data_IF_523697274108
#
_entry.id   IF_523697274108
#
_cell.length_a   1.000
_cell.length_b   1.000
_cell.length_c   1.000
_cell.angle_alpha   90.00
_cell.angle_beta   90.00
_cell.angle_gamma   90.00
#
_symmetry.space_group_name_H-M   'P 1'
#
loop_
_entity.id
_entity.type
_entity.pdbx_description
1 polymer ?
#
# COMPACT_ATOMS: atom_id res chain seq x y z
N UNK A 1 -15.37 -13.79 -18.71
CA UNK A 1 -16.04 -13.75 -17.34
C UNK A 1 -14.94 -13.35 -16.57
N UNK A 2 -15.20 -13.42 -15.47
CA UNK A 2 -14.30 -13.72 -14.14
C UNK A 2 -13.90 -14.93 -14.02
N UNK A 3 -14.42 -16.07 -14.86
CA UNK A 3 -13.90 -17.56 -14.36
C UNK A 3 -13.20 -17.28 -15.15
N UNK A 4 -12.66 -17.06 -16.19
CA UNK A 4 -11.27 -17.32 -17.52
C UNK A 4 -10.36 -15.79 -17.66
N UNK A 5 -10.61 -14.89 -16.38
CA UNK A 5 -9.79 -14.03 -16.54
C UNK A 5 -8.44 -14.91 -15.82
N UNK A 6 -7.47 -13.70 -16.66
CA UNK A 6 -5.56 -13.99 -15.97
C UNK A 6 -5.83 -14.23 -14.45
N UNK A 7 -5.08 -14.69 -13.97
CA UNK A 7 -5.02 -14.75 -11.73
C UNK A 7 -3.65 -13.32 -12.34
N UNK A 8 -4.58 -12.71 -10.79
CA UNK A 8 -3.67 -11.36 -10.52
C UNK A 8 -2.47 -12.62 -9.05
N UNK A 9 -1.39 -12.09 -9.24
CA UNK A 9 -0.17 -12.51 -8.33
C UNK A 9 0.17 -12.01 -7.32
N UNK A 10 0.09 -10.48 -7.63
CA UNK A 10 0.58 -9.29 -7.22
C UNK A 10 -1.04 -8.31 -6.14
N UNK A 11 -0.53 -7.81 -4.94
CA UNK A 11 -1.47 -7.40 -4.02
C UNK A 11 -1.78 -5.76 -4.84
N UNK A 12 -0.67 -5.38 -5.47
CA UNK A 12 -0.97 -4.04 -6.17
C UNK A 12 -0.78 -4.00 -7.77
N UNK A 13 -1.83 -4.57 -8.77
CA UNK A 13 -1.10 -4.97 -9.98
C UNK A 13 -0.87 -3.77 -10.73
N UNK A 14 -1.65 -2.07 -10.29
CA UNK A 14 -0.89 -0.88 -11.05
C UNK A 14 0.04 -0.34 -10.52
N UNK A 15 0.61 -1.38 -9.37
CA UNK A 15 1.98 -0.84 -8.42
C UNK A 15 1.95 0.90 -7.79
N UNK A 16 0.88 1.45 -7.76
CA UNK A 16 0.58 2.93 -7.14
C UNK A 16 -0.66 2.79 -6.26
N UNK A 17 -1.00 2.20 -5.53
CA UNK A 17 -1.62 1.76 -4.58
C UNK A 17 -1.62 2.79 -3.06
N UNK A 18 -2.41 2.86 -2.17
CA UNK A 18 -1.86 4.23 -1.50
C UNK A 18 -2.67 4.04 -0.11
N UNK A 19 -4.05 2.71 -0.10
CA UNK A 19 -4.73 2.90 0.59
C UNK A 19 -4.36 1.11 1.19
N UNK A 20 -4.94 1.05 2.44
CA UNK A 20 -4.49 -0.43 3.18
C UNK A 20 -5.08 -1.30 1.94
N UNK A 21 -5.52 -1.44 1.30
CA UNK A 21 -6.48 -2.40 0.61
C UNK A 21 -5.94 -3.02 -0.38
N UNK A 22 -4.22 -2.44 -0.86
CA UNK A 22 -3.71 -2.18 -1.91
C UNK A 22 -2.07 -3.07 -0.87
N UNK A 23 -1.97 -3.15 0.47
CA UNK A 23 -1.30 -4.24 1.61
C UNK A 23 -1.55 -5.49 1.63
N UNK A 24 -2.59 -5.83 1.15
CA UNK A 24 -3.13 -7.08 1.54
C UNK A 24 -3.32 -8.18 0.24
N UNK A 25 -3.44 -9.19 0.22
CA UNK A 25 -3.14 -10.34 -0.48
C UNK A 25 -4.44 -9.92 -1.64
N UNK A 26 -4.49 -10.57 -2.78
CA UNK A 26 -5.46 -10.44 -3.71
C UNK A 26 -5.98 -12.23 -4.21
N UNK A 27 -6.54 -12.69 -3.53
CA UNK A 27 -7.79 -12.61 -2.72
C UNK A 27 -7.77 -11.81 -1.43
N UNK A 28 -7.99 -10.93 -0.67
CA UNK A 28 -7.96 -10.99 0.67
C UNK A 28 -8.59 -12.02 2.02
N UNK A 29 -7.55 -12.07 2.80
CA UNK A 29 -7.93 -13.22 3.58
C UNK A 29 -9.09 -12.88 4.55
N UNK A 30 -9.84 -13.81 5.38
CA UNK A 30 -11.07 -13.70 5.53
C UNK A 30 -11.61 -12.60 7.08
N UNK A 31 -10.25 -11.82 7.63
CA UNK A 31 -10.48 -11.06 8.56
C UNK A 31 -8.94 -9.61 7.68
N UNK A 32 -9.41 -9.66 6.69
CA UNK A 32 -8.83 -8.84 5.79
C UNK A 32 -7.13 -8.40 5.96
N UNK A 33 -6.46 -8.44 6.60
CA UNK A 33 -5.14 -8.96 6.70
C UNK A 33 -4.57 -10.01 7.75
N UNK A 34 -3.30 -10.52 6.89
CA UNK A 34 -2.63 -11.48 7.90
C UNK A 34 -1.59 -10.65 9.00
N UNK A 35 -0.56 -9.67 8.69
CA UNK A 35 -0.19 -8.91 9.68
C UNK A 35 -0.81 -7.37 9.06
N UNK A 36 -1.02 -6.70 10.16
CA UNK A 36 -0.93 -5.14 9.61
C UNK A 36 0.56 -4.53 9.45
N UNK A 37 0.62 -3.42 8.21
CA UNK A 37 1.74 -2.78 7.91
C UNK A 37 1.44 -2.02 8.62
N UNK A 38 2.88 -0.86 9.00
CA UNK A 38 3.38 0.00 10.00
C UNK A 38 2.58 1.08 9.12
N UNK A 39 1.60 1.79 10.01
CA UNK A 39 1.49 3.13 9.59
C UNK A 39 2.17 4.47 9.54
N UNK A 40 2.33 5.08 8.74
CA UNK A 40 3.82 6.05 9.03
C UNK A 40 3.30 7.49 8.11
N UNK A 41 2.26 7.16 7.10
CA UNK A 41 1.74 8.51 6.22
C UNK A 41 0.63 8.00 6.03
N UNK A 42 -0.36 8.94 5.21
CA UNK A 42 -1.91 8.68 4.22
C UNK A 42 -1.68 7.95 3.44
N UNK A 43 -0.35 7.44 3.33
CA UNK A 43 -0.38 6.28 1.86
C UNK A 43 0.58 4.98 2.46
N UNK A 44 0.26 4.11 3.36
CA UNK A 44 0.94 3.10 4.07
C UNK A 44 1.07 1.92 3.09
N UNK A 45 0.52 2.35 1.90
CA UNK A 45 0.65 0.93 0.92
C UNK A 45 1.70 1.44 -0.27
N UNK A 46 1.60 2.35 -0.09
CA UNK A 46 2.46 3.34 -1.55
C UNK A 46 4.43 2.95 -0.50
N UNK A 47 4.12 3.25 0.52
CA UNK A 47 5.15 3.42 1.05
C UNK A 47 6.11 2.42 1.58
N UNK A 48 5.19 1.13 1.52
CA UNK A 48 5.83 -0.20 1.82
C UNK A 48 6.39 -0.75 0.32
N UNK A 49 5.28 -0.31 -0.85
CA UNK A 49 5.82 -1.02 -1.91
C UNK A 49 7.08 -0.10 -3.00
N UNK A 50 7.14 1.35 -2.23
CA UNK A 50 8.13 2.47 -3.05
C UNK A 50 8.82 3.15 -1.61
N UNK A 51 9.87 2.16 -1.12
CA UNK A 51 10.57 3.08 0.06
C UNK A 51 11.10 4.19 -0.34
N UNK A 52 11.78 4.49 -1.63
CA UNK A 52 12.92 5.45 -1.73
C UNK A 52 12.03 6.51 -2.14
N UNK A 53 10.35 6.72 -2.25
CA UNK A 53 9.49 7.68 -2.24
C UNK A 53 9.24 7.79 -0.75
N UNK A 54 8.78 6.87 0.44
CA UNK A 54 8.39 7.33 1.32
C UNK A 54 9.73 8.09 2.36
N UNK A 55 10.21 8.22 2.01
CA UNK A 55 11.19 8.68 2.68
C UNK A 55 10.96 10.23 2.74
N UNK A 56 11.14 10.80 1.45
CA UNK A 56 10.76 12.03 0.62
C UNK A 56 9.41 12.63 1.19
N UNK A 57 8.58 12.25 1.38
CA UNK A 57 7.04 11.87 2.38
C UNK A 57 7.05 12.60 3.36
N UNK A 58 7.72 11.76 4.32
CA UNK A 58 7.79 11.98 5.55
C UNK A 58 8.85 13.31 6.22
N UNK A 59 10.04 13.43 5.42
CA UNK A 59 10.67 14.68 5.15
C UNK A 59 9.72 15.94 4.75
N UNK A 60 8.58 15.66 4.04
CA UNK A 60 7.81 17.18 3.52
C UNK A 60 6.98 17.73 4.84
N UNK A 61 6.51 16.09 5.03
CA UNK A 61 5.48 16.23 6.10
C UNK A 61 6.44 17.23 7.76
N UNK A 62 7.21 16.37 7.58
CA UNK A 62 7.89 16.62 9.09
C UNK A 62 8.42 18.48 8.67
N UNK A 63 8.62 19.15 7.24
CA UNK A 63 8.95 20.47 7.30
C UNK A 63 7.69 21.02 7.22
N UNK A 64 6.48 20.46 6.74
CA UNK A 64 5.10 21.44 6.66
C UNK A 64 4.51 21.34 8.29
N UNK A 65 4.89 20.57 9.02
CA UNK A 65 4.29 20.59 10.70
C UNK A 65 5.57 21.67 11.09
N UNK A 66 7.06 21.96 10.89
CA UNK A 66 7.44 23.34 11.51
C UNK A 66 6.85 24.33 11.06
N UNK A 67 5.87 24.76 10.63
CA UNK A 67 5.25 25.74 9.76
C UNK A 67 3.89 26.58 11.06
#
# INVERSE_FOLDING_TARGET
TWRTAPKVETNDPGGWGRSLEWATSCPPPRHNFVTLPRVRSESPAFDLNHPEYAALEARVAANGAAK
#
